data_IF_007047605472
#
_entry.id   IF_007047605472
#
_cell.length_a   1.000
_cell.length_b   1.000
_cell.length_c   1.000
_cell.angle_alpha   90.00
_cell.angle_beta   90.00
_cell.angle_gamma   90.00
#
_symmetry.space_group_name_H-M   'P 1'
#
loop_
_entity.id
_entity.type
_entity.pdbx_description
1 polymer ?
#
# COMPACT_ATOMS: atom_id res chain seq x y z
N UNK A 1 11.68 -25.88 -9.14
CA UNK A 1 10.53 -25.35 -9.09
C UNK A 1 10.46 -24.01 -7.66
N UNK A 2 10.65 -22.81 -7.89
CA UNK A 2 10.71 -21.39 -6.83
C UNK A 2 8.90 -21.78 -6.12
N UNK A 3 10.18 -21.83 -4.36
CA UNK A 3 8.77 -22.00 -3.55
C UNK A 3 7.83 -21.25 -3.41
N UNK A 4 6.41 -20.74 -3.73
CA UNK A 4 5.50 -20.09 -3.58
C UNK A 4 5.36 -19.14 -2.84
N UNK A 5 5.93 -19.11 -1.89
CA UNK A 5 6.46 -17.66 -0.79
C UNK A 5 7.46 -17.16 -1.33
N UNK A 6 8.52 -17.29 -1.80
CA UNK A 6 9.41 -16.96 -2.23
C UNK A 6 8.98 -16.04 -3.47
N UNK A 7 7.82 -16.67 -4.38
CA UNK A 7 7.67 -15.39 -5.28
C UNK A 7 6.93 -13.89 -4.75
N UNK A 8 6.00 -14.56 -3.60
CA UNK A 8 5.24 -13.59 -3.01
C UNK A 8 6.13 -12.30 -2.45
N UNK A 9 7.44 -12.92 -1.96
CA UNK A 9 8.20 -11.72 -1.83
C UNK A 9 9.20 -11.30 -2.62
N UNK A 10 9.83 -11.93 -3.44
CA UNK A 10 10.07 -11.03 -4.88
C UNK A 10 8.83 -9.71 -4.99
N UNK A 11 7.53 -10.18 -5.40
CA UNK A 11 6.57 -9.46 -5.73
C UNK A 11 6.58 -7.96 -4.98
N UNK A 12 6.40 -8.53 -3.54
CA UNK A 12 6.68 -7.57 -2.45
C UNK A 12 7.53 -6.73 -2.35
N UNK A 13 9.13 -7.07 -2.66
CA UNK A 13 9.84 -6.53 -2.57
C UNK A 13 9.98 -5.11 -3.67
N UNK A 14 9.65 -5.62 -4.94
CA UNK A 14 9.37 -5.19 -6.57
C UNK A 14 8.02 -4.25 -6.25
N UNK A 15 7.00 -4.62 -6.02
CA UNK A 15 5.74 -3.61 -5.07
C UNK A 15 6.18 -2.53 -4.32
N UNK A 16 6.94 -2.66 -3.66
CA UNK A 16 7.68 -1.47 -2.81
C UNK A 16 8.45 -0.65 -3.49
N UNK A 17 9.41 -0.89 -4.35
CA UNK A 17 9.94 0.06 -5.22
C UNK A 17 9.23 0.77 -5.97
N UNK A 18 7.68 -0.25 -7.06
CA UNK A 18 7.07 0.62 -7.76
C UNK A 18 6.35 1.94 -6.70
N UNK A 19 5.82 1.44 -5.56
CA UNK A 19 5.28 2.14 -4.63
C UNK A 19 5.83 3.54 -3.90
N UNK A 20 7.44 3.77 -3.97
CA UNK A 20 8.26 4.29 -3.59
C UNK A 20 8.11 5.39 -4.73
N UNK A 21 8.61 4.71 -5.72
CA UNK A 21 8.87 5.61 -7.13
C UNK A 21 7.53 6.37 -7.42
N UNK A 22 6.69 6.01 -7.55
CA UNK A 22 5.24 6.41 -7.82
C UNK A 22 4.99 7.59 -7.35
N UNK A 23 4.80 7.36 -5.13
CA UNK A 23 4.60 8.11 -4.44
C UNK A 23 5.14 9.68 -4.46
N UNK A 24 6.13 9.31 -4.68
CA UNK A 24 7.41 10.83 -4.41
C UNK A 24 7.75 11.08 -5.75
N UNK A 25 7.03 10.62 -6.82
CA UNK A 25 7.41 11.58 -8.33
C UNK A 25 6.77 12.57 -8.23
N UNK A 26 6.73 13.51 -8.30
CA UNK A 26 6.38 14.76 -8.56
C UNK A 26 5.11 15.25 -9.69
N UNK A 27 3.44 15.12 -9.14
CA UNK A 27 2.49 15.22 -9.65
C UNK A 27 2.06 13.78 -10.43
N UNK A 28 1.60 13.29 -11.11
CA UNK A 28 1.24 11.66 -11.67
C UNK A 28 2.11 11.26 -13.11
N UNK A 29 2.29 10.28 -12.97
CA UNK A 29 3.13 9.83 -14.04
C UNK A 29 2.59 9.00 -14.90
N UNK A 30 1.25 8.26 -14.38
CA UNK A 30 0.01 7.71 -15.05
C UNK A 30 -0.72 8.77 -15.91
N UNK A 31 -1.12 9.45 -15.09
CA UNK A 31 -1.71 11.13 -15.50
C UNK A 31 -1.09 11.26 -16.64
N UNK A 32 0.61 11.89 -17.33
CA UNK A 32 1.01 11.67 -18.13
C UNK A 32 0.77 11.04 -19.16
N UNK A 33 1.07 10.04 -19.25
CA UNK A 33 1.13 8.95 -19.87
C UNK A 33 -0.64 8.90 -20.61
N UNK A 34 -1.53 9.15 -19.92
CA UNK A 34 -3.23 8.57 -19.93
C UNK A 34 -3.72 9.70 -20.39
N UNK A 35 -3.05 11.09 -19.72
CA UNK A 35 -4.09 12.16 -20.36
C UNK A 35 -3.28 13.39 -20.46
N UNK A 36 -1.88 13.25 -20.74
CA UNK A 36 -0.75 14.15 -21.20
C UNK A 36 -1.10 15.64 -19.63
N UNK A 37 -1.47 14.72 -18.74
CA UNK A 37 -1.45 16.09 -18.07
C UNK A 37 -1.25 15.56 -16.54
N UNK A 38 -0.16 15.88 -15.87
CA UNK A 38 0.33 15.24 -14.73
C UNK A 38 -0.04 15.88 -13.54
N UNK A 39 -1.24 16.76 -13.59
CA UNK A 39 -2.14 16.86 -11.99
C UNK A 39 -3.11 16.20 -12.44
N UNK A 40 -3.07 15.45 -13.21
CA UNK A 40 -4.29 14.45 -12.98
C UNK A 40 -3.77 13.02 -12.72
N UNK A 41 -4.17 12.46 -11.62
CA UNK A 41 -4.20 11.26 -11.34
C UNK A 41 -5.56 10.52 -11.31
N UNK A 42 -4.92 9.02 -12.51
CA UNK A 42 -6.01 7.70 -12.66
C UNK A 42 -6.65 7.56 -11.35
N UNK A 43 -7.96 7.66 -11.81
CA UNK A 43 -8.46 6.67 -9.99
C UNK A 43 -9.50 5.92 -10.74
N UNK A 44 -9.20 4.78 -10.10
CA UNK A 44 -10.44 3.56 -10.30
C UNK A 44 -11.55 4.06 -9.61
N UNK A 45 -11.83 4.56 -8.71
CA UNK A 45 -13.07 5.39 -8.27
C UNK A 45 -13.23 6.92 -7.54
N UNK A 46 -14.13 7.52 -7.59
CA UNK A 46 -14.10 8.85 -7.00
C UNK A 46 -13.92 8.41 -5.56
N UNK A 47 -13.16 9.47 -4.78
CA UNK A 47 -12.71 9.84 -3.60
C UNK A 47 -14.17 10.11 -2.98
N UNK A 48 -14.10 9.50 -1.55
CA UNK A 48 -14.69 9.60 -0.52
C UNK A 48 -14.02 10.31 0.31
N UNK A 49 -14.75 10.47 2.11
CA UNK A 49 -14.11 10.87 2.88
C UNK A 49 -12.14 10.47 2.96
N UNK A 50 -12.11 9.56 2.55
CA UNK A 50 -9.94 9.20 2.12
C UNK A 50 -10.00 9.29 0.64
N UNK A 51 -9.26 9.29 0.04
CA UNK A 51 -8.78 8.41 -0.87
C UNK A 51 -8.57 7.34 -1.28
N UNK A 52 -9.43 7.13 -2.43
CA UNK A 52 -9.48 5.88 -2.95
C UNK A 52 -8.49 5.10 -3.39
N UNK A 53 -7.81 5.68 -4.14
CA UNK A 53 -6.13 5.51 -4.58
C UNK A 53 -5.48 4.66 -3.37
N UNK A 54 -5.13 5.87 -2.69
CA UNK A 54 -4.46 5.58 -1.72
C UNK A 54 -4.55 4.15 -0.64
N UNK A 55 -5.69 4.24 -0.28
CA UNK A 55 -6.66 2.95 0.20
C UNK A 55 -6.32 1.90 -0.90
N UNK A 56 -6.21 1.95 -2.18
CA UNK A 56 -6.52 0.40 -2.97
C UNK A 56 -5.29 -0.26 -3.27
N UNK A 57 -4.05 1.19 -3.34
CA UNK A 57 -2.69 0.73 -2.96
C UNK A 57 -2.19 0.34 -1.92
N UNK A 58 -2.42 0.51 -0.91
CA UNK A 58 -2.04 0.24 0.20
C UNK A 58 -2.85 -1.11 0.72
N UNK A 59 -3.86 -1.44 0.68
CA UNK A 59 -4.35 -2.96 0.59
C UNK A 59 -3.33 -3.92 -0.13
N UNK A 60 -3.55 -3.58 -1.40
CA UNK A 60 -2.91 -4.10 -2.65
C UNK A 60 -1.25 -4.57 -1.86
N UNK A 61 -0.54 -3.94 -1.20
CA UNK A 61 0.59 -3.76 -0.83
C UNK A 61 0.65 -4.89 0.25
N UNK A 62 -0.21 -4.68 1.27
CA UNK A 62 -0.54 -5.26 2.67
C UNK A 62 -0.84 -6.78 2.60
N UNK A 63 -1.85 -6.85 1.63
CA UNK A 63 -1.77 -8.61 1.19
C UNK A 63 -1.11 -8.47 0.33
N UNK A 64 -0.27 -8.34 -0.45
CA UNK A 64 0.79 -8.92 -1.18
C UNK A 64 2.34 -9.76 0.13
N UNK A 65 2.09 -8.11 0.66
CA UNK A 65 3.08 -8.75 2.18
C UNK A 65 2.83 -9.59 3.17
N UNK A 66 1.46 -9.52 3.76
CA UNK A 66 0.42 -10.78 4.30
C UNK A 66 0.63 -12.28 3.75
N UNK A 67 0.90 -12.16 2.41
CA UNK A 67 0.97 -13.55 1.81
C UNK A 67 2.44 -13.94 1.73
N UNK A 68 3.09 -12.81 1.96
CA UNK A 68 5.10 -13.19 1.77
C UNK A 68 5.59 -13.56 2.98
N UNK A 69 4.93 -13.34 4.01
CA UNK A 69 5.25 -13.76 5.29
C UNK A 69 4.25 -14.16 6.18
N UNK A 70 4.09 -15.86 6.64
CA UNK A 70 3.42 -16.26 7.17
C UNK A 70 4.01 -16.74 8.72
N UNK A 71 5.17 -16.25 8.96
CA UNK A 71 5.50 -16.69 10.81
C UNK A 71 5.23 -14.96 11.17
N UNK A 72 4.43 -15.71 12.19
CA UNK A 72 3.60 -14.48 13.45
C UNK A 72 4.22 -13.55 13.86
N UNK A 73 5.65 -13.84 14.02
CA UNK A 73 6.75 -12.49 13.83
C UNK A 73 7.15 -11.55 12.86
N UNK A 74 7.39 -12.43 11.94
CA UNK A 74 7.45 -11.60 11.15
C UNK A 74 6.42 -10.56 10.44
N UNK A 75 4.95 -11.17 10.66
CA UNK A 75 3.61 -10.59 10.45
C UNK A 75 3.75 -8.85 11.21
N UNK A 76 4.20 -9.06 12.35
CA UNK A 76 3.75 -8.26 13.44
C UNK A 76 5.02 -6.69 12.68
N UNK A 77 6.26 -7.39 12.54
CA UNK A 77 7.44 -6.28 12.08
C UNK A 77 7.08 -5.74 10.37
N UNK A 78 6.07 -6.94 9.51
CA UNK A 78 5.76 -6.11 8.45
C UNK A 78 4.28 -5.27 8.45
N UNK A 79 3.75 -5.39 9.44
CA UNK A 79 3.01 -4.44 9.96
C UNK A 79 2.88 -3.08 10.58
N UNK A 80 4.01 -2.94 11.26
CA UNK A 80 4.75 -1.81 11.72
C UNK A 80 5.68 -1.01 10.66
N UNK A 81 6.29 -1.99 9.68
CA UNK A 81 6.91 -1.67 8.48
C UNK A 81 5.66 -1.13 7.52
N UNK A 82 4.58 -1.45 7.36
CA UNK A 82 3.88 -0.68 6.25
C UNK A 82 2.85 0.31 6.98
N UNK A 83 3.03 0.65 8.27
CA UNK A 83 2.61 1.50 9.07
C UNK A 83 3.31 2.77 8.87
N UNK A 84 4.41 2.55 9.17
CA UNK A 84 5.89 3.41 8.68
C UNK A 84 5.82 3.79 7.46
N UNK A 85 5.54 2.93 6.55
CA UNK A 85 5.69 3.14 4.97
C UNK A 85 4.75 4.47 4.88
N UNK A 86 3.46 3.84 5.23
CA UNK A 86 2.18 4.78 5.02
C UNK A 86 2.56 6.68 5.57
N UNK A 87 2.89 6.62 6.77
CA UNK A 87 3.59 7.65 7.00
C UNK A 87 4.42 8.21 6.72
N UNK A 88 5.19 7.67 6.21
CA UNK A 88 6.87 8.30 5.88
C UNK A 88 6.16 8.99 4.34
N UNK A 89 5.61 8.62 3.68
CA UNK A 89 5.65 8.53 2.42
C UNK A 89 4.63 9.71 2.01
N UNK A 90 3.76 10.03 2.89
CA UNK A 90 2.93 11.09 2.91
C UNK A 90 3.78 12.66 3.40
N UNK A 91 4.57 12.75 4.60
CA UNK A 91 5.56 13.21 4.93
C UNK A 91 6.20 13.50 4.23
N UNK A 92 6.88 12.89 3.48
CA UNK A 92 8.11 13.40 2.38
C UNK A 92 6.79 14.59 1.48
N UNK A 93 5.78 14.00 0.93
CA UNK A 93 4.80 15.64 -0.02
C UNK A 93 5.18 16.49 0.45
N UNK A 94 5.50 16.67 1.93
CA UNK A 94 5.71 18.57 2.62
C UNK A 94 7.06 18.88 1.74
N UNK A 95 7.79 18.19 0.92
CA UNK A 95 9.47 18.12 0.68
C UNK A 95 9.21 18.74 -0.83
N UNK A 96 8.14 17.62 -1.80
CA UNK A 96 8.26 17.37 -2.96
C UNK A 96 7.34 18.17 -4.13
N UNK A 97 8.16 19.15 -4.81
CA UNK A 97 7.42 20.03 -5.91
C UNK A 97 6.04 19.22 -6.53
N UNK A 98 4.71 20.01 -6.62
CA UNK A 98 3.97 19.67 -7.18
C UNK A 98 3.17 18.47 -6.07
N UNK A 99 3.22 18.32 -5.42
CA UNK A 99 2.60 17.19 -4.00
C UNK A 99 2.31 18.00 -3.14
N UNK A 100 1.53 17.96 -1.93
CA UNK A 100 0.77 18.34 -0.44
C UNK A 100 0.85 17.47 0.16
N UNK A 101 1.25 17.45 1.60
CA UNK A 101 0.28 16.31 2.47
C UNK A 101 -0.96 17.21 2.07
N UNK A 102 -1.89 15.40 2.26
CA UNK A 102 -3.42 15.33 2.56
C UNK A 102 -3.75 14.23 3.77
N UNK A 103 -4.46 14.71 4.53
CA UNK A 103 -5.38 14.08 5.22
C UNK A 103 -5.72 12.88 4.73
N UNK A 104 -6.75 12.99 3.61
CA UNK A 104 -7.61 12.11 3.22
C UNK A 104 -6.49 11.30 2.33
N UNK A 105 -5.31 11.38 1.73
CA UNK A 105 -4.60 10.21 1.73
C UNK A 105 -3.42 9.66 2.68
N UNK A 106 -3.36 10.29 3.41
CA UNK A 106 -2.46 9.19 4.85
C UNK A 106 -3.99 8.36 5.20
N UNK A 107 -5.10 8.92 5.65
CA UNK A 107 -6.05 7.77 6.21
C UNK A 107 -6.08 7.08 5.41
N UNK A 108 -6.57 7.06 3.80
CA UNK A 108 -6.64 6.09 2.65
C UNK A 108 -5.68 5.14 3.29
N UNK A 109 -3.92 5.87 3.20
CA UNK A 109 -3.04 4.78 3.77
C UNK A 109 -3.00 3.56 4.34
N UNK A 110 -3.60 4.21 5.61
CA UNK A 110 -3.26 3.78 6.99
C UNK A 110 -5.09 2.48 6.97
N UNK A 111 -5.51 3.30 6.27
CA UNK A 111 -7.17 2.53 6.50
C UNK A 111 -6.84 0.84 5.47
N UNK A 112 -6.37 1.26 4.37
CA UNK A 112 -5.63 0.18 3.30
C UNK A 112 -4.86 -0.74 4.32
N UNK A 113 -3.97 -0.64 5.30
CA UNK A 113 -2.92 -1.23 5.93
C UNK A 113 -3.96 -2.41 6.58
N UNK A 114 -5.08 -1.70 7.84
CA UNK A 114 -5.13 -1.99 8.52
C UNK A 114 -6.58 -2.78 8.13
N UNK A 115 -7.03 -2.49 7.54
CA UNK A 115 -8.22 -3.13 6.68
C UNK A 115 -7.82 -5.16 6.94
N UNK A 116 -6.71 -4.97 6.31
CA UNK A 116 -5.81 -6.23 5.91
C UNK A 116 -5.17 -6.65 7.30
N UNK A 117 -4.73 -5.72 8.63
CA UNK A 117 -4.58 -5.96 9.49
C UNK A 117 -5.61 -7.39 10.39
N UNK A 118 -6.56 -6.78 10.07
CA UNK A 118 -8.17 -7.19 10.53
C UNK A 118 -8.26 -8.47 9.74
N UNK A 119 -8.64 -8.89 8.69
CA UNK A 119 -8.80 -9.62 7.94
C UNK A 119 -7.76 -10.47 8.41
N UNK A 120 -6.53 -10.86 8.28
CA UNK A 120 -6.01 -11.27 8.90
C UNK A 120 -5.98 -12.20 9.99
N UNK A 121 -6.35 -11.38 11.20
CA UNK A 121 -6.62 -11.75 12.52
C UNK A 121 -8.06 -12.66 12.30
N UNK A 122 -8.89 -12.52 11.65
CA UNK A 122 -9.94 -13.07 11.68
C UNK A 122 -9.45 -14.42 10.72
N UNK A 123 -9.03 -14.60 10.13
CA UNK A 123 -8.40 -15.87 9.54
C UNK A 123 -7.77 -16.56 10.07
N UNK A 124 -6.63 -16.13 10.71
CA UNK A 124 -6.12 -16.72 11.98
C UNK A 124 -6.80 -17.31 13.02
N UNK A 125 -7.92 -16.61 13.50
CA UNK A 125 -8.87 -16.74 15.02
C UNK A 125 -9.89 -17.88 14.32
N UNK A 126 -10.45 -17.93 13.53
CA UNK A 126 -12.08 -18.32 13.20
C UNK A 126 -11.81 -19.19 11.57
N UNK A 127 -10.68 -19.29 10.54
CA UNK A 127 -10.03 -19.59 9.53
C UNK A 127 -10.51 -21.29 10.03
N UNK A 128 -11.23 -21.78 8.84
CA UNK A 128 -11.37 -23.52 9.37
C UNK A 128 -10.33 -24.64 8.86
N UNK A 129 -9.45 -23.01 8.56
CA UNK A 129 -7.77 -24.28 7.88
C UNK A 129 -6.94 -24.68 8.92
N UNK A 130 -7.59 -24.83 10.25
CA UNK A 130 -6.91 -25.11 11.44
C UNK A 130 -6.86 -26.57 11.77
N UNK A 131 -6.21 -27.10 10.61
CA UNK A 131 -5.37 -28.31 10.81
C UNK A 131 -4.12 -29.15 11.32
#
# INVERSE_FOLDING_TARGET
MINFFFRFKIIFYFSNIILIFLYLFPGSLLGIIIYNNKNIQPQLTPDFVISTNHFYVFTVISVIGFLSFVKKKHIKVLAIYLLFLSIILEIFHLIIPERSFEWSDLFGNLLGVFIVIICNNLINKYGYFKK
#
